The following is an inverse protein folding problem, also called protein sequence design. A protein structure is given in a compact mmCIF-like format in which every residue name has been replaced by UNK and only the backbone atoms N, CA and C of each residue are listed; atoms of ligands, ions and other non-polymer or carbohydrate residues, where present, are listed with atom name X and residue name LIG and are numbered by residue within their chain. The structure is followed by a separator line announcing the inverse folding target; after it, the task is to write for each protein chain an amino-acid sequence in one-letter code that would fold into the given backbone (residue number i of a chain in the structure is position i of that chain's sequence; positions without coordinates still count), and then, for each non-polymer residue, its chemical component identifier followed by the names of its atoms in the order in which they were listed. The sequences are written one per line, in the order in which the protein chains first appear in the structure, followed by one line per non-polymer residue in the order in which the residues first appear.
data_IF_547585383606
#
_entry.id   IF_547585383606
#
_cell.length_a   1.000
_cell.length_b   1.000
_cell.length_c   1.000
_cell.angle_alpha   90.00
_cell.angle_beta   90.00
_cell.angle_gamma   90.00
#
_symmetry.space_group_name_H-M   'P 1'
#
loop_
_entity.id
_entity.type
_entity.pdbx_description
1 polymer ?
#
# COMPACT_ATOMS: atom_id res chain seq x y z
N UNK A 1 -58.96 5.18 -23.14
CA UNK A 1 -59.59 4.10 -23.21
C UNK A 1 -59.28 2.88 -24.03
N UNK A 2 -59.03 2.00 -24.07
CA UNK A 2 -58.99 1.02 -25.10
C UNK A 2 -59.97 0.46 -25.58
N UNK A 3 -60.16 0.56 -27.49
CA UNK A 3 -61.68 -0.07 -28.03
C UNK A 3 -61.35 -1.55 -27.48
N UNK A 4 -62.56 -1.99 -27.21
CA UNK A 4 -63.05 -3.29 -27.72
C UNK A 4 -62.51 -3.91 -28.64
N UNK A 5 -62.05 -5.38 -28.34
CA UNK A 5 -61.62 -6.29 -29.29
C UNK A 5 -59.89 -5.86 -30.22
N UNK A 6 -59.85 -4.73 -29.71
CA UNK A 6 -58.26 -4.56 -30.47
C UNK A 6 -56.99 -5.14 -29.68
N UNK A 7 -56.12 -4.74 -29.93
CA UNK A 7 -54.29 -5.49 -29.57
C UNK A 7 -53.97 -4.18 -29.24
N UNK A 8 -53.43 -3.90 -27.66
CA UNK A 8 -52.39 -3.27 -27.22
C UNK A 8 -51.07 -4.02 -26.54
N UNK A 9 -50.21 -2.72 -27.34
CA UNK A 9 -48.57 -3.23 -26.83
C UNK A 9 -48.79 -2.36 -25.65
N UNK A 10 -47.57 -3.24 -25.02
CA UNK A 10 -47.25 -2.30 -23.60
C UNK A 10 -45.72 -2.28 -23.88
N UNK A 11 -44.18 -1.34 -23.92
CA UNK A 11 -43.24 -1.29 -24.02
C UNK A 11 -42.57 -1.05 -21.96
N UNK A 12 -42.06 -1.80 -21.69
CA UNK A 12 -41.51 -1.68 -20.27
C UNK A 12 -40.02 -1.46 -20.52
N UNK A 13 -39.65 -0.42 -20.19
CA UNK A 13 -38.23 0.13 -20.00
C UNK A 13 -37.89 0.63 -18.79
N UNK A 14 -36.83 -0.38 -18.23
CA UNK A 14 -36.40 0.10 -17.01
C UNK A 14 -35.52 1.25 -16.57
N UNK A 15 -35.78 1.39 -15.64
CA UNK A 15 -34.17 2.91 -15.05
C UNK A 15 -33.19 2.07 -15.59
N UNK A 16 -32.33 2.91 -15.69
CA UNK A 16 -31.12 2.91 -15.84
C UNK A 16 -30.53 1.87 -14.56
N UNK A 17 -29.56 1.26 -14.63
CA UNK A 17 -28.82 0.02 -13.70
C UNK A 17 -30.42 -0.85 -13.35
N UNK A 18 -31.32 -0.67 -13.46
CA UNK A 18 -32.23 -2.02 -13.64
C UNK A 18 -32.53 -2.68 -14.79
N UNK A 19 -33.30 -4.20 -14.46
CA UNK A 19 -33.73 -5.01 -15.62
C UNK A 19 -35.26 -5.14 -14.88
N UNK A 20 -35.78 -5.67 -16.01
CA UNK A 20 -37.29 -6.42 -15.40
C UNK A 20 -36.58 -7.97 -14.71
N UNK A 21 -37.23 -7.79 -13.59
CA UNK A 21 -37.44 -9.08 -12.93
C UNK A 21 -38.29 -10.01 -13.07
N UNK A 22 -39.78 -9.41 -13.28
CA UNK A 22 -40.97 -10.22 -13.73
C UNK A 22 -42.11 -9.02 -14.20
N UNK A 23 -42.90 -9.81 -15.08
CA UNK A 23 -44.28 -8.91 -15.38
C UNK A 23 -45.22 -9.61 -15.07
N UNK A 24 -46.26 -9.31 -14.06
CA UNK A 24 -47.40 -9.72 -13.67
C UNK A 24 -48.35 -9.22 -14.65
N UNK A 25 -49.02 -10.40 -15.44
CA UNK A 25 -50.72 -10.16 -15.92
C UNK A 25 -51.58 -10.86 -15.22
N UNK A 26 -52.78 -10.02 -14.94
CA UNK A 26 -53.98 -10.64 -13.76
C UNK A 26 -52.93 -11.32 -12.78
N UNK A 27 -52.03 -10.62 -12.37
CA UNK A 27 -51.04 -11.41 -10.95
C UNK A 27 -50.43 -12.44 -11.57
N UNK A 28 -50.29 -13.31 -12.67
CA UNK A 28 -49.85 -14.14 -13.35
C UNK A 28 -48.52 -13.72 -14.22
N UNK A 29 -47.49 -13.97 -13.46
CA UNK A 29 -45.53 -14.10 -13.86
C UNK A 29 -45.96 -14.73 -15.58
N UNK A 30 -45.55 -13.82 -16.64
CA UNK A 30 -45.29 -14.03 -17.44
C UNK A 30 -43.78 -13.84 -18.33
N UNK A 31 -42.81 -13.57 -16.92
CA UNK A 31 -41.49 -13.64 -16.84
C UNK A 31 -40.84 -12.40 -17.08
N UNK A 32 -39.22 -11.67 -17.23
CA UNK A 32 -38.90 -10.57 -17.78
C UNK A 32 -39.23 -10.60 -19.05
N UNK A 33 -40.24 -9.70 -19.30
CA UNK A 33 -40.35 -9.36 -20.40
C UNK A 33 -40.71 -7.35 -20.44
N UNK A 34 -39.46 -7.26 -21.74
CA UNK A 34 -39.51 -5.82 -22.12
C UNK A 34 -40.52 -5.33 -22.80
N UNK A 35 -41.23 -6.83 -23.38
CA UNK A 35 -42.75 -6.18 -24.20
C UNK A 35 -43.89 -7.30 -23.86
N UNK A 36 -44.88 -6.66 -23.75
CA UNK A 36 -46.34 -7.57 -23.63
C UNK A 36 -47.16 -6.78 -24.52
N UNK A 37 -48.39 -7.74 -25.39
CA UNK A 37 -49.87 -7.23 -25.92
C UNK A 37 -50.16 -8.03 -25.83
N UNK A 38 -51.49 -7.41 -24.98
CA UNK A 38 -52.90 -7.76 -24.98
C UNK A 38 -53.29 -8.42 -26.50
N UNK A 39 -53.65 -9.09 -26.83
CA UNK A 39 -54.81 -9.20 -28.06
C UNK A 39 -56.42 -9.81 -27.74
N UNK A 40 -57.02 -9.12 -28.79
CA UNK A 40 -57.96 -8.86 -28.80
C UNK A 40 -58.87 -8.84 -27.24
N UNK A 41 -58.79 -7.12 -27.14
CA UNK A 41 -59.34 -7.29 -25.35
C UNK A 41 -60.95 -6.95 -25.33
N UNK A 42 -61.76 -7.94 -24.50
CA UNK A 42 -62.73 -7.85 -24.13
C UNK A 42 -62.98 -8.02 -23.05
N UNK A 43 -62.06 -7.67 -21.81
CA UNK A 43 -62.22 -7.46 -20.35
C UNK A 43 -60.89 -6.61 -20.08
N UNK A 44 -61.21 -5.96 -18.88
CA UNK A 44 -60.01 -5.30 -17.92
C UNK A 44 -58.85 -6.47 -17.46
N UNK A 45 -57.84 -6.09 -17.72
CA UNK A 45 -56.71 -6.96 -17.38
C UNK A 45 -55.83 -5.77 -16.93
N UNK A 46 -54.91 -6.32 -16.01
CA UNK A 46 -53.44 -5.90 -15.14
C UNK A 46 -52.98 -6.11 -15.45
N UNK A 47 -51.92 -5.12 -15.84
CA UNK A 47 -50.24 -5.29 -16.26
C UNK A 47 -49.68 -4.34 -14.93
N UNK A 48 -48.37 -5.36 -14.25
CA UNK A 48 -47.31 -4.89 -13.37
C UNK A 48 -46.08 -4.96 -13.71
N UNK A 49 -45.10 -4.42 -14.20
CA UNK A 49 -43.99 -4.67 -13.59
C UNK A 49 -42.93 -4.88 -12.51
N UNK A 50 -42.21 -5.62 -12.21
CA UNK A 50 -41.24 -5.61 -11.56
C UNK A 50 -39.67 -5.39 -11.52
N UNK A 51 -39.11 -4.60 -11.22
CA UNK A 51 -37.74 -4.29 -11.11
C UNK A 51 -36.64 -4.83 -10.17
N UNK A 52 -35.46 -5.21 -10.60
CA UNK A 52 -34.42 -5.75 -10.03
C UNK A 52 -33.08 -5.17 -10.40
N UNK A 53 -32.52 -3.92 -9.54
CA UNK A 53 -31.32 -3.98 -9.54
C UNK A 53 -30.12 -4.66 -10.20
N UNK A 54 -29.56 -4.36 -11.43
CA UNK A 54 -28.40 -4.84 -11.84
C UNK A 54 -27.37 -4.88 -10.93
N UNK A 55 -26.43 -6.00 -11.04
CA UNK A 55 -24.62 -6.38 -10.09
C UNK A 55 -23.86 -6.29 -11.63
N UNK A 56 -22.02 -5.76 -10.69
CA UNK A 56 -21.63 -6.35 -11.28
C UNK A 56 -20.44 -6.51 -10.76
N UNK A 57 -19.17 -7.52 -11.02
CA UNK A 57 -18.22 -8.16 -10.66
C UNK A 57 -17.17 -7.30 -10.55
N UNK A 58 -16.30 -7.06 -9.10
CA UNK A 58 -14.99 -6.50 -9.07
C UNK A 58 -14.10 -7.48 -8.51
N UNK A 59 -13.34 -7.61 -9.67
CA UNK A 59 -12.59 -9.05 -9.58
C UNK A 59 -11.02 -8.33 -9.45
N UNK A 60 -10.56 -8.79 -7.88
CA UNK A 60 -8.82 -8.23 -7.63
C UNK A 60 -8.08 -9.45 -7.56
N UNK A 61 -6.78 -9.39 -7.87
CA UNK A 61 -5.74 -9.79 -7.96
C UNK A 61 -4.19 -9.17 -7.61
N UNK A 62 -3.40 -10.47 -6.78
CA UNK A 62 -2.38 -9.46 -6.63
C UNK A 62 -1.08 -10.80 -6.98
N UNK A 63 0.10 -9.99 -7.79
CA UNK A 63 1.32 -10.79 -7.54
C UNK A 63 1.91 -11.10 -6.58
N UNK A 64 3.05 -12.09 -6.05
CA UNK A 64 3.64 -12.28 -5.08
C UNK A 64 4.03 -11.25 -4.07
N UNK A 65 4.23 -11.31 -3.08
CA UNK A 65 4.88 -10.40 -1.69
C UNK A 65 4.00 -8.67 -1.45
N UNK A 66 2.79 -9.52 -1.66
CA UNK A 66 1.40 -8.09 -1.25
C UNK A 66 0.39 -8.76 -1.54
N UNK A 67 -0.80 -8.21 -1.22
CA UNK A 67 -1.69 -8.33 -1.31
C UNK A 67 -3.09 -7.14 -1.84
N UNK A 68 -4.40 -7.29 -2.06
CA UNK A 68 -5.17 -6.66 -2.93
C UNK A 68 -6.68 -7.04 -1.78
N UNK A 69 -7.79 -5.93 -1.82
CA UNK A 69 -8.38 -6.45 -0.28
C UNK A 69 -10.04 -5.76 -1.54
N UNK A 70 -11.22 -6.38 -1.46
CA UNK A 70 -11.81 -6.23 -1.86
C UNK A 70 -12.81 -5.82 -3.10
N UNK A 71 -12.61 -7.72 -3.60
CA UNK A 71 -13.17 -8.51 -4.54
C UNK A 71 -14.58 -8.55 -4.44
N UNK A 72 -15.94 -8.52 -5.30
CA UNK A 72 -17.01 -9.35 -4.88
C UNK A 72 -18.10 -8.60 -5.82
N UNK A 73 -19.13 -8.78 -6.16
CA UNK A 73 -20.28 -8.13 -6.64
C UNK A 73 -20.84 -6.62 -6.08
N UNK A 74 -21.22 -6.06 -6.62
CA UNK A 74 -21.87 -4.64 -6.23
C UNK A 74 -22.42 -4.11 -6.91
N UNK A 75 -24.12 -3.32 -6.61
CA UNK A 75 -24.63 -2.89 -7.33
C UNK A 75 -24.36 -1.63 -8.35
N UNK A 76 -24.90 -1.85 -9.47
CA UNK A 76 -25.07 -0.91 -10.56
C UNK A 76 -25.27 0.52 -10.06
N UNK A 77 -24.18 1.05 -10.07
CA UNK A 77 -24.15 2.91 -9.65
C UNK A 77 -23.35 2.99 -8.16
N UNK A 78 -22.75 1.74 -7.37
CA UNK A 78 -22.25 1.72 -6.53
C UNK A 78 -20.55 2.02 -6.36
N UNK A 79 -19.87 2.67 -6.17
CA UNK A 79 -18.66 2.50 -5.64
C UNK A 79 -18.14 1.68 -4.33
N UNK A 80 -16.86 1.14 -5.15
CA UNK A 80 -15.62 0.43 -4.22
C UNK A 80 -14.31 1.23 -4.20
N UNK A 81 -13.94 0.89 -2.97
CA UNK A 81 -12.19 1.49 -2.62
C UNK A 81 -11.90 -0.37 -2.40
N UNK A 82 -10.84 -0.52 -3.37
CA UNK A 82 -9.46 -1.16 -2.88
C UNK A 82 -8.00 -0.65 -2.11
N UNK A 83 -7.76 -1.48 -1.70
CA UNK A 83 -6.57 -1.13 -0.79
C UNK A 83 -5.63 -2.49 -0.78
N UNK A 84 -4.55 -1.89 -1.44
CA UNK A 84 -3.19 -2.16 -1.72
C UNK A 84 -2.09 -2.37 -0.55
N UNK A 85 -1.67 -3.47 -0.26
CA UNK A 85 -0.81 -3.28 0.39
C UNK A 85 0.79 -4.42 0.36
N UNK A 86 1.10 -3.77 -0.13
CA UNK A 86 3.17 -4.49 -0.22
C UNK A 86 3.31 -5.67 1.13
N UNK A 87 3.84 -6.45 1.11
CA UNK A 87 4.36 -7.43 2.11
C UNK A 87 5.28 -6.23 2.71
N UNK A 88 6.26 -6.40 3.99
CA UNK A 88 7.56 -6.20 4.45
C UNK A 88 8.71 -6.18 3.80
N UNK A 89 9.25 -5.39 3.58
CA UNK A 89 10.42 -5.06 2.51
C UNK A 89 10.57 -5.12 0.85
N UNK A 90 8.56 -4.92 0.61
CA UNK A 90 8.60 -4.46 -0.95
C UNK A 90 7.62 -3.66 -1.17
N UNK A 91 7.82 -3.17 -2.25
CA UNK A 91 7.26 -1.86 -2.65
C UNK A 91 6.14 -2.19 -3.67
N UNK A 92 4.87 -1.43 -4.39
CA UNK A 92 4.10 -1.29 -5.02
C UNK A 92 5.30 -1.09 -6.43
N UNK A 93 4.91 -2.00 -7.21
CA UNK A 93 5.63 -1.49 -9.08
C UNK A 93 4.37 -1.05 -9.49
N UNK A 94 3.15 -1.74 -10.13
CA UNK A 94 2.43 -1.23 -10.63
C UNK A 94 1.10 -1.56 -9.90
N UNK A 95 -0.27 -0.56 -10.14
CA UNK A 95 -1.51 -1.43 -10.36
C UNK A 95 -2.12 -1.59 -11.51
N UNK A 96 -2.73 -2.30 -12.07
CA UNK A 96 -3.76 -2.36 -13.44
C UNK A 96 -4.87 -2.32 -12.95
N UNK A 97 -5.55 -1.47 -13.65
CA UNK A 97 -7.61 -1.25 -13.78
C UNK A 97 -7.48 -1.53 -15.35
N UNK A 98 -7.85 -2.09 -15.32
CA UNK A 98 -8.88 -3.15 -16.62
C UNK A 98 -7.46 -3.23 -17.73
N UNK A 99 -6.96 -3.71 -17.29
CA UNK A 99 -5.02 -3.67 -18.10
C UNK A 99 -4.19 -2.93 -18.04
N UNK A 100 -4.85 -1.45 -17.52
CA UNK A 100 -4.09 -0.19 -18.20
C UNK A 100 -3.52 0.11 -16.39
N UNK A 101 -2.03 0.51 -16.73
CA UNK A 101 -1.56 1.21 -15.41
C UNK A 101 -2.12 2.48 -14.79
N UNK A 102 -2.32 2.58 -13.32
CA UNK A 102 -2.54 4.24 -12.76
C UNK A 102 -1.44 3.81 -11.97
N UNK A 103 -0.49 3.32 -11.78
CA UNK A 103 0.56 3.54 -11.15
C UNK A 103 0.80 3.12 -10.07
N UNK A 104 1.88 2.99 -9.20
CA UNK A 104 2.38 1.98 -7.99
C UNK A 104 1.34 3.17 -6.68
N UNK A 105 -0.10 3.01 -6.73
CA UNK A 105 -1.31 3.30 -5.70
C UNK A 105 -1.64 2.43 -4.37
N UNK A 106 -1.28 2.76 -3.09
CA UNK A 106 -2.23 1.93 -1.95
C UNK A 106 -3.31 1.81 -2.22
N UNK A 107 -4.36 2.59 -2.54
CA UNK A 107 -5.37 2.54 -2.86
C UNK A 107 -5.52 3.33 -4.11
N UNK A 108 -6.99 2.02 -4.66
CA UNK A 108 -7.68 2.93 -5.88
C UNK A 108 -9.88 2.58 -5.08
N UNK A 109 -10.77 3.40 -6.17
CA UNK A 109 -11.60 3.41 -6.07
C UNK A 109 -12.22 3.35 -7.21
N UNK A 110 -13.17 2.28 -7.23
CA UNK A 110 -13.66 2.48 -8.45
C UNK A 110 -15.20 3.20 -8.11
N UNK A 111 -15.78 4.05 -9.12
CA UNK A 111 -16.62 4.96 -8.96
C UNK A 111 -18.11 4.66 -9.84
N UNK A 112 -19.17 4.59 -9.37
CA UNK A 112 -20.14 4.40 -10.43
C UNK A 112 -20.21 3.67 -11.06
N UNK A 113 -20.22 2.54 -10.92
CA UNK A 113 -19.04 0.97 -11.13
C UNK A 113 -20.70 0.72 -12.41
N UNK A 114 -20.54 0.56 -13.67
CA UNK A 114 -21.21 0.38 -14.75
C UNK A 114 -21.53 -0.94 -15.66
N UNK A 115 -20.38 -2.03 -15.28
CA UNK A 115 -19.87 -2.79 -15.89
C UNK A 115 -18.76 -3.68 -14.68
N UNK A 116 -18.70 -4.59 -15.21
CA UNK A 116 -17.66 -5.57 -14.45
C UNK A 116 -16.06 -4.65 -14.45
N UNK A 117 -15.41 -5.21 -14.08
CA UNK A 117 -13.82 -5.03 -13.63
C UNK A 117 -13.13 -5.20 -13.13
N UNK A 118 -11.69 -5.14 -13.50
CA UNK A 118 -10.50 -6.15 -13.26
C UNK A 118 -9.57 -4.86 -12.60
N UNK A 119 -8.80 -5.53 -10.97
CA UNK A 119 -7.85 -4.89 -10.45
C UNK A 119 -6.44 -5.49 -10.15
N UNK A 120 -5.46 -5.36 -10.85
CA UNK A 120 -3.78 -6.45 -10.37
C UNK A 120 -2.89 -5.65 -9.93
N UNK A 121 -2.18 -6.00 -8.48
CA UNK A 121 -1.42 -5.00 -8.05
C UNK A 121 0.05 -5.79 -8.32
N UNK A 122 0.62 -5.46 -8.93
CA UNK A 122 2.17 -6.42 -8.67
C UNK A 122 3.03 -5.56 -7.74
N UNK A 123 4.30 -6.21 -7.30
CA UNK A 123 5.56 -6.14 -6.19
C UNK A 123 6.81 -5.96 -6.75
N UNK A 124 7.50 -5.39 -6.20
CA UNK A 124 9.02 -5.59 -6.45
C UNK A 124 9.60 -5.46 -5.20
N UNK A 125 11.13 -5.78 -5.01
CA UNK A 125 11.77 -5.49 -3.73
C UNK A 125 12.19 -4.37 -3.79
N UNK A 126 11.86 -3.75 -2.05
CA UNK A 126 12.08 -2.47 -1.41
C UNK A 126 13.70 -2.26 -1.67
N UNK A 127 14.20 -1.38 -1.18
CA UNK A 127 15.64 -0.60 -1.35
C UNK A 127 15.68 0.15 -0.47
N UNK A 128 15.88 -0.25 1.35
CA UNK A 128 16.12 0.99 2.16
C UNK A 128 17.04 1.66 1.99
N UNK A 129 17.07 2.96 2.48
CA UNK A 129 18.00 4.05 2.32
C UNK A 129 18.44 4.38 4.03
N UNK A 130 19.83 3.55 4.09
CA UNK A 130 20.55 4.42 5.34
C UNK A 130 21.13 5.73 4.87
N UNK A 131 21.06 6.54 5.67
CA UNK A 131 21.75 7.50 5.55
C UNK A 131 22.78 8.21 6.85
N UNK A 132 24.30 8.44 6.46
CA UNK A 132 25.39 7.84 7.32
C UNK A 132 25.65 9.88 7.15
N UNK A 133 26.45 10.35 8.46
CA UNK A 133 26.83 11.66 8.88
C UNK A 133 27.95 11.26 9.63
N UNK A 134 29.48 11.90 9.28
CA UNK A 134 30.24 12.09 10.28
C UNK A 134 29.74 13.88 10.68
N UNK A 135 29.72 13.87 12.27
CA UNK A 135 30.10 15.13 12.80
C UNK A 135 31.58 16.19 12.69
N UNK A 136 32.23 16.84 13.04
CA UNK A 136 33.57 17.70 12.89
C UNK A 136 33.98 16.73 13.87
N UNK A 137 35.94 17.01 13.27
CA UNK A 137 36.44 16.01 14.16
C UNK A 137 37.07 14.72 13.51
N UNK A 138 35.81 13.97 12.48
CA UNK A 138 35.75 12.72 12.14
C UNK A 138 35.12 12.36 10.80
N UNK A 139 35.21 10.97 10.66
CA UNK A 139 34.22 10.63 9.72
C UNK A 139 33.36 9.45 9.78
N UNK A 140 32.60 8.79 8.95
CA UNK A 140 31.54 7.73 8.75
C UNK A 140 31.79 7.52 7.45
N UNK A 141 31.86 6.21 7.20
CA UNK A 141 32.08 5.39 5.93
C UNK A 141 31.14 3.95 6.40
N UNK A 142 30.74 4.01 5.08
CA UNK A 142 29.94 4.83 4.32
C UNK A 142 29.61 6.32 4.78
N UNK A 143 29.81 6.97 3.81
CA UNK A 143 28.68 8.16 4.06
C UNK A 143 27.82 9.02 3.38
N UNK A 144 26.75 9.43 3.59
CA UNK A 144 25.45 10.16 2.84
C UNK A 144 24.34 9.01 2.38
N UNK A 145 23.91 8.81 1.42
CA UNK A 145 22.95 8.02 1.00
C UNK A 145 23.27 6.78 0.69
N UNK A 146 22.85 5.60 1.28
CA UNK A 146 23.36 4.44 1.08
C UNK A 146 22.06 3.15 0.54
N UNK A 147 21.58 3.23 -0.28
CA UNK A 147 20.48 1.71 -0.72
C UNK A 147 20.82 0.56 -0.44
N UNK A 148 20.17 -0.53 0.41
CA UNK A 148 20.68 -1.49 0.52
C UNK A 148 19.50 -2.42 -0.12
N UNK A 149 19.30 -3.78 -0.21
CA UNK A 149 18.36 -5.10 -0.52
C UNK A 149 17.97 -5.37 1.24
N UNK A 150 16.53 -5.35 1.03
CA UNK A 150 16.15 -5.94 2.26
C UNK A 150 16.52 -6.91 2.85
N UNK A 151 16.63 -6.77 3.69
CA UNK A 151 16.86 -8.21 4.52
C UNK A 151 18.88 -7.97 4.75
N UNK A 152 19.10 -6.98 4.11
CA UNK A 152 21.15 -6.84 3.87
C UNK A 152 21.47 -6.14 5.02
N UNK A 153 22.86 -6.08 5.75
CA UNK A 153 23.24 -5.70 7.25
C UNK A 153 24.62 -4.64 5.84
N UNK A 154 24.73 -3.52 6.66
CA UNK A 154 25.59 -2.76 6.06
C UNK A 154 26.19 -2.10 7.52
N UNK A 155 27.67 -2.50 7.17
CA UNK A 155 29.15 -2.11 8.20
C UNK A 155 29.09 -0.54 7.96
N UNK A 156 29.40 0.46 9.03
CA UNK A 156 30.30 1.23 9.45
C UNK A 156 31.86 0.96 9.97
N UNK A 157 32.40 2.01 9.61
CA UNK A 157 33.60 2.57 10.13
C UNK A 157 33.51 3.92 10.45
N UNK A 158 33.94 4.10 11.51
CA UNK A 158 33.72 5.72 12.35
C UNK A 158 35.23 5.90 12.95
N UNK A 159 36.25 7.04 12.16
CA UNK A 159 37.43 7.24 12.22
C UNK A 159 37.61 8.93 13.06
N UNK A 160 37.87 8.90 14.05
CA UNK A 160 38.33 10.21 15.00
C UNK A 160 39.43 10.82 14.35
N UNK A 161 39.32 12.33 13.91
CA UNK A 161 40.96 12.83 13.56
C UNK A 161 41.65 12.97 14.84
N UNK A 162 42.84 13.07 14.33
CA UNK A 162 44.27 13.10 15.55
C UNK A 162 43.75 13.79 16.37
N UNK A 163 43.24 13.91 17.84
CA UNK A 163 43.90 14.22 18.89
C UNK A 163 41.97 14.44 19.61
N UNK A 164 41.29 13.21 18.98
CA UNK A 164 39.39 13.56 18.78
C UNK A 164 38.96 12.03 19.45
N UNK A 165 38.48 11.92 19.72
CA UNK A 165 37.86 10.35 19.62
C UNK A 165 36.10 10.32 19.31
N UNK A 166 35.51 9.14 19.32
CA UNK A 166 34.02 9.30 19.10
C UNK A 166 33.65 9.92 20.12
N UNK A 167 32.53 10.66 20.35
CA UNK A 167 31.97 11.32 21.38
C UNK A 167 30.50 10.17 21.77
N UNK A 168 29.82 9.81 20.26
CA UNK A 168 28.95 9.10 20.63
C UNK A 168 28.58 9.08 18.98
N UNK A 169 27.75 7.60 19.16
CA UNK A 169 27.58 7.18 17.33
C UNK A 169 25.81 7.12 17.63
N UNK A 170 25.10 8.05 16.83
CA UNK A 170 23.25 7.62 17.06
C UNK A 170 22.89 6.93 15.63
N UNK A 171 22.27 6.00 15.84
CA UNK A 171 21.09 4.96 15.35
C UNK A 171 19.77 5.42 15.70
N UNK A 172 19.01 6.05 14.37
CA UNK A 172 17.65 6.10 14.43
C UNK A 172 17.12 7.14 15.63
N UNK A 173 18.49 8.16 15.97
CA UNK A 173 17.68 8.82 17.33
C UNK A 173 18.11 8.11 18.76
N UNK A 174 18.60 6.98 18.63
CA UNK A 174 19.00 6.14 19.97
C UNK A 174 20.47 6.04 20.35
N UNK A 175 21.06 6.02 21.28
CA UNK A 175 22.41 6.39 21.55
C UNK A 175 23.25 5.27 21.62
N UNK A 176 24.41 4.78 20.58
CA UNK A 176 25.71 3.49 20.46
C UNK A 176 26.41 3.60 21.58
N UNK A 177 26.93 4.67 22.09
CA UNK A 177 28.04 4.81 22.84
C UNK A 177 29.28 5.11 21.77
N UNK A 178 30.49 5.34 22.22
CA UNK A 178 31.64 5.54 21.67
C UNK A 178 32.49 4.25 20.56
N UNK A 179 31.67 4.33 19.97
CA UNK A 179 31.83 2.88 19.37
C UNK A 179 33.03 3.41 17.53
N UNK A 180 34.15 2.91 17.03
CA UNK A 180 34.55 3.11 16.28
C UNK A 180 34.42 2.05 14.72
N UNK A 181 32.85 1.36 14.84
CA UNK A 181 32.43 0.79 14.13
C UNK A 181 31.09 0.29 14.58
N UNK A 182 30.27 0.16 13.56
CA UNK A 182 28.52 -0.32 13.72
C UNK A 182 27.85 -0.83 12.77
N UNK A 183 27.18 -2.16 12.58
CA UNK A 183 26.76 -2.74 11.66
C UNK A 183 24.89 -2.81 12.08
N UNK A 184 24.71 -2.26 11.28
CA UNK A 184 23.09 -2.49 10.76
C UNK A 184 22.87 -3.55 10.58
N UNK A 185 22.04 -4.48 11.08
CA UNK A 185 21.92 -5.95 10.64
C UNK A 185 20.51 -5.69 10.10
N UNK A 186 20.11 -7.08 9.28
CA UNK A 186 18.96 -6.91 8.80
C UNK A 186 18.15 -5.88 8.43
N UNK A 187 18.51 -4.93 7.12
CA UNK A 187 18.04 -3.66 6.88
C UNK A 187 16.55 -3.72 6.88
N UNK A 188 15.30 -3.56 7.03
CA UNK A 188 14.45 -3.66 6.35
C UNK A 188 13.72 -2.17 6.61
N UNK A 189 14.22 -1.33 6.55
CA UNK A 189 13.72 0.30 7.02
C UNK A 189 14.28 1.31 6.60
N UNK A 190 14.02 2.75 6.21
CA UNK A 190 15.32 3.57 6.27
C UNK A 190 15.39 3.70 7.58
N UNK A 191 16.86 4.65 8.01
CA UNK A 191 17.92 4.90 8.68
C UNK A 191 18.38 5.76 8.42
N UNK A 192 18.59 5.85 9.84
CA UNK A 192 19.61 7.26 10.03
C UNK A 192 20.95 6.96 11.03
N UNK A 193 21.95 7.18 10.75
CA UNK A 193 23.40 6.71 11.57
C UNK A 193 24.08 8.65 11.63
N UNK A 194 24.30 8.87 12.58
CA UNK A 194 25.24 9.38 12.55
C UNK A 194 26.81 9.55 14.06
N UNK A 195 27.60 10.22 13.68
CA UNK A 195 28.45 9.86 14.61
C UNK A 195 28.79 11.57 15.28
N UNK A 196 29.46 12.03 16.14
CA UNK A 196 29.80 13.40 16.89
C UNK A 196 31.36 12.72 18.15
N UNK A 197 31.95 13.89 17.84
CA UNK A 197 33.21 13.94 18.16
C UNK A 197 33.77 14.78 19.17
N UNK A 198 34.57 14.55 19.84
CA UNK A 198 35.11 15.27 21.28
C UNK A 198 36.77 15.06 21.53
N UNK A 199 37.48 16.33 21.92
CA UNK A 199 39.00 16.50 21.87
C UNK A 199 39.22 14.70 23.15
N UNK A 200 39.94 14.50 22.90
CA UNK A 200 40.53 13.20 23.52
C UNK A 200 41.79 13.27 25.18
N UNK A 201 41.23 13.18 25.85
CA UNK A 201 42.12 13.94 27.17
C UNK A 201 43.64 13.50 26.74
N UNK A 202 44.41 14.12 26.94
CA UNK A 202 46.06 13.97 27.20
C UNK A 202 45.99 12.93 28.06
N UNK A 203 46.87 11.71 27.41
CA UNK A 203 47.53 10.59 28.04
C UNK A 203 47.83 11.30 29.31
N UNK A 204 47.50 10.79 30.22
CA UNK A 204 47.91 11.22 31.83
C UNK A 204 49.20 10.04 32.02
N UNK A 205 50.74 10.35 31.75
CA UNK A 205 52.05 9.53 31.89
C UNK A 205 52.03 9.84 32.94
N UNK A 206 51.84 8.63 34.07
CA UNK A 206 52.06 8.51 35.26
C UNK A 206 53.26 8.18 35.54
N UNK A 207 53.74 8.93 35.75
CA UNK A 207 55.87 8.89 36.56
C UNK A 207 55.58 7.95 37.43
N UNK A 208 56.08 7.05 37.56
CA UNK A 208 56.68 6.05 38.76
C UNK A 208 57.59 6.99 39.51
N UNK A 209 57.45 7.44 40.55
CA UNK A 209 58.59 7.75 41.37
C UNK A 209 59.04 6.39 42.13
N UNK A 210 60.56 5.78 41.55
CA UNK A 210 61.07 5.08 42.91
C UNK A 210 61.59 5.99 44.03
N UNK A 211 61.13 6.38 44.96
CA UNK A 211 62.32 6.24 45.92
C UNK A 211 63.41 5.76 46.52
N UNK A 212 64.13 5.78 45.68
CA UNK A 212 65.21 5.35 46.67
C UNK A 212 65.92 5.54 47.72
N UNK A 213 65.63 5.51 48.57
CA UNK A 213 66.27 5.77 49.95
C UNK A 213 66.95 4.49 50.25
N UNK A 214 68.41 4.73 50.03
CA UNK A 214 69.65 4.29 51.09
C UNK A 214 70.61 5.21 51.31
N UNK A 215 70.47 5.62 52.28
CA UNK A 215 71.07 6.31 53.99
C UNK A 215 72.79 5.09 53.46
N UNK A 216 74.17 6.16 53.38
CA UNK A 216 75.48 5.91 53.30
C UNK A 216 75.96 6.46 54.70
N UNK A 217 76.01 7.46 55.52
CA UNK A 217 76.89 8.20 56.62
C UNK A 217 77.70 8.82 55.86
#
# INVERSE_FOLDING_TARGET
MVTLGSDRDYVITPAPCYHVADVLVDSVSVGPVVRYTFHDLQTSHTIAARFAISTHMLTASAGPNGGINASGVIHCGASRTFTITPAACYQIEDVRVDGVSVGPVTRYTFTNVQADHSIHASFVSGRPAVTASGGAHGTIVPSGVTTVNCHDNLGFTITPEAGYRVANVWVDGEPMGAVTGYTLADVTANHRIWANFDRSAPAILAARIREDASLVR
#
